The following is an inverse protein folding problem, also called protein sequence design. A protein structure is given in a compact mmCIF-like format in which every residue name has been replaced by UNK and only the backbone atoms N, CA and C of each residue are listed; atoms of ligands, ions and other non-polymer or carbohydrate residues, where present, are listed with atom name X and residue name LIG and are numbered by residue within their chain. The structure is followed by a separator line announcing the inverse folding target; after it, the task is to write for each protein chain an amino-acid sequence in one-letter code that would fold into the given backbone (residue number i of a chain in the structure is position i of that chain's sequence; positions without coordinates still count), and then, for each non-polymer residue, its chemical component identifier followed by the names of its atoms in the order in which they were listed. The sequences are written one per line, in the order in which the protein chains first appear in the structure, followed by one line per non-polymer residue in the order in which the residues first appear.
data_IF_861622759718
#
_entry.id   IF_861622759718
#
_cell.length_a   1.000
_cell.length_b   1.000
_cell.length_c   1.000
_cell.angle_alpha   90.00
_cell.angle_beta   90.00
_cell.angle_gamma   90.00
#
_symmetry.space_group_name_H-M   'P 1'
#
loop_
_entity.id
_entity.type
_entity.pdbx_description
1 polymer ?
#
# COMPACT_ATOMS: atom_id res chain seq x y z
N UNK A 1 8.41 -9.30 -16.77
CA UNK A 1 8.13 -10.59 -17.06
C UNK A 1 5.95 -10.01 -17.91
N UNK A 2 6.06 -10.67 -19.27
CA UNK A 2 4.95 -9.87 -20.06
C UNK A 2 3.72 -11.13 -19.92
N UNK A 3 2.74 -10.18 -19.28
CA UNK A 3 1.41 -11.35 -19.00
C UNK A 3 0.17 -10.58 -19.60
N UNK A 4 -0.67 -11.47 -20.33
CA UNK A 4 -1.69 -10.83 -20.75
C UNK A 4 -3.17 -11.24 -19.87
N UNK A 5 -3.69 -9.83 -19.27
CA UNK A 5 -4.57 -10.21 -18.33
C UNK A 5 -5.98 -9.80 -19.19
N UNK A 6 -7.30 -10.24 -18.70
CA UNK A 6 -8.40 -9.72 -18.95
C UNK A 6 -8.85 -8.82 -17.52
N UNK A 7 -9.12 -7.73 -17.59
CA UNK A 7 -9.61 -6.78 -16.93
C UNK A 7 -10.75 -6.22 -17.40
N UNK A 8 -11.87 -5.43 -16.63
CA UNK A 8 -12.66 -4.88 -16.99
C UNK A 8 -12.45 -3.21 -17.32
N UNK A 9 -12.14 -2.68 -18.59
CA UNK A 9 -11.69 -1.22 -18.75
C UNK A 9 -11.90 0.00 -18.08
N UNK A 10 -13.37 -0.24 -17.54
CA UNK A 10 -14.15 0.54 -16.87
C UNK A 10 -13.65 0.39 -15.62
N UNK A 11 -13.30 -0.45 -15.14
CA UNK A 11 -12.69 -0.74 -13.80
C UNK A 11 -11.18 -0.02 -13.55
N UNK A 12 -10.21 -0.16 -14.70
CA UNK A 12 -8.95 0.81 -15.71
C UNK A 12 -9.24 2.08 -15.67
N UNK A 13 -10.95 2.80 -16.26
CA UNK A 13 -10.43 3.70 -16.56
C UNK A 13 -10.82 4.58 -15.07
N UNK A 14 -11.92 4.45 -14.58
CA UNK A 14 -12.14 4.66 -12.70
C UNK A 14 -10.45 5.07 -11.94
N UNK A 15 -9.98 3.81 -12.02
CA UNK A 15 -8.54 4.06 -11.68
C UNK A 15 -7.58 5.15 -11.73
N UNK A 16 -7.25 5.05 -13.18
CA UNK A 16 -6.56 5.93 -13.53
C UNK A 16 -6.93 7.63 -13.66
N UNK A 17 -8.57 7.92 -13.73
CA UNK A 17 -9.06 9.16 -13.27
C UNK A 17 -8.72 9.33 -12.01
N UNK A 18 -8.70 8.63 -11.17
CA UNK A 18 -8.60 8.80 -9.10
C UNK A 18 -7.43 8.73 -9.49
N UNK A 19 -6.09 7.89 -9.67
CA UNK A 19 -4.92 8.24 -9.76
C UNK A 19 -4.11 9.38 -9.97
N UNK A 20 -4.33 9.42 -11.57
CA UNK A 20 -3.98 10.25 -12.27
C UNK A 20 -3.11 9.54 -13.03
N UNK A 21 -2.64 7.94 -12.81
CA UNK A 21 -1.71 7.31 -13.93
C UNK A 21 -2.05 6.91 -15.45
N UNK A 22 -1.39 7.59 -15.88
CA UNK A 22 -2.21 7.02 -17.36
C UNK A 22 -1.40 5.25 -17.65
N UNK A 23 -0.62 5.31 -17.37
CA UNK A 23 -0.25 3.50 -17.94
C UNK A 23 -0.97 2.73 -17.59
N UNK A 24 -1.39 2.35 -18.29
CA UNK A 24 -2.52 0.47 -16.84
C UNK A 24 -1.28 -0.07 -16.51
N UNK A 25 0.04 -0.12 -17.21
CA UNK A 25 1.17 -1.02 -16.23
C UNK A 25 1.48 -0.93 -15.13
N UNK A 26 1.71 0.36 -14.90
CA UNK A 26 1.74 1.13 -13.58
C UNK A 26 0.60 1.69 -12.48
N UNK A 27 -0.06 1.65 -13.10
CA UNK A 27 -1.56 1.52 -12.43
C UNK A 27 -1.97 -0.16 -11.78
N UNK A 28 -1.40 -1.02 -12.69
CA UNK A 28 -1.88 -2.07 -11.52
C UNK A 28 -0.36 -2.94 -10.93
N UNK A 29 0.66 -2.02 -11.10
CA UNK A 29 2.03 -2.52 -10.28
C UNK A 29 1.44 -1.59 -9.33
N UNK A 30 0.96 -0.46 -8.96
CA UNK A 30 0.83 0.17 -7.96
C UNK A 30 -0.30 -0.37 -7.39
N UNK A 31 -1.47 -0.82 -8.03
CA UNK A 31 -2.69 -1.88 -7.28
C UNK A 31 -2.21 -2.58 -6.14
N UNK A 32 -1.38 -3.80 -6.67
CA UNK A 32 -0.55 -5.00 -5.98
C UNK A 32 -0.15 -4.31 -5.08
N UNK A 33 1.27 -3.25 -4.61
CA UNK A 33 1.90 -2.57 -4.04
C UNK A 33 1.51 -2.10 -3.17
N UNK A 34 0.10 -1.46 -2.88
CA UNK A 34 -0.89 -0.71 -1.88
C UNK A 34 -1.81 -1.81 -1.41
N UNK A 35 -2.19 -3.05 -1.89
CA UNK A 35 -2.92 -4.00 -1.42
C UNK A 35 -1.94 -4.82 0.06
N UNK A 36 -0.67 -5.09 -0.61
CA UNK A 36 0.47 -5.83 -0.01
C UNK A 36 0.88 -4.40 1.07
N UNK A 37 0.80 -3.23 0.88
CA UNK A 37 1.02 -2.48 2.39
C UNK A 37 -0.42 -2.12 3.10
N UNK A 38 -1.21 -2.79 2.87
CA UNK A 38 -2.52 -2.58 3.34
C UNK A 38 -2.62 -3.81 4.18
N UNK A 39 -2.27 -4.74 4.22
CA UNK A 39 -2.22 -6.14 4.76
C UNK A 39 -0.73 -5.91 5.57
N UNK A 40 0.53 -5.67 5.18
CA UNK A 40 1.15 -5.67 5.69
C UNK A 40 1.00 -4.53 7.33
N UNK A 41 0.22 -3.35 6.67
CA UNK A 41 0.10 -2.91 7.83
C UNK A 41 -0.94 -3.37 8.89
N UNK A 42 -1.93 -4.11 7.97
CA UNK A 42 -2.74 -4.65 9.24
C UNK A 42 -2.02 -5.75 9.89
N UNK A 43 -1.27 -6.28 10.00
CA UNK A 43 -0.33 -7.57 10.31
C UNK A 43 0.53 -6.78 11.36
N UNK A 44 1.28 -5.31 10.81
CA UNK A 44 1.74 -5.17 11.83
C UNK A 44 1.20 -4.14 12.97
N UNK A 45 0.45 -4.21 13.08
CA UNK A 45 -0.93 -3.63 14.03
C UNK A 45 -1.49 -4.45 15.05
N UNK A 46 -1.63 -5.87 14.31
CA UNK A 46 -2.07 -6.98 15.16
C UNK A 46 -0.37 -7.17 16.23
N UNK A 47 0.81 -7.44 15.39
CA UNK A 47 1.81 -7.44 15.77
C UNK A 47 2.02 -6.00 17.30
N UNK A 48 1.84 -4.86 17.29
CA UNK A 48 2.07 -3.94 17.98
C UNK A 48 1.54 -3.94 18.97
N UNK A 49 1.28 -4.98 20.20
CA UNK A 49 1.64 -5.44 21.52
C UNK A 49 2.09 -6.46 21.41
N UNK A 50 2.78 -7.18 20.53
CA UNK A 50 3.03 -8.89 21.06
C UNK A 50 4.37 -9.04 21.50
N UNK A 51 4.94 -7.63 21.42
CA UNK A 51 7.00 -8.11 22.09
C UNK A 51 6.70 -7.33 23.28
N UNK A 52 6.56 -8.68 24.08
CA UNK A 52 7.18 -8.30 25.47
C UNK A 52 8.22 -7.46 26.12
N UNK A 53 9.67 -6.90 25.39
CA UNK A 53 10.30 -7.11 25.68
C UNK A 53 10.62 -5.41 24.54
N UNK A 54 9.25 -5.01 24.26
CA UNK A 54 9.48 -3.57 23.14
C UNK A 54 10.54 -1.97 24.26
N UNK A 55 11.15 -1.79 23.97
CA UNK A 55 11.88 -0.84 24.55
C UNK A 55 11.63 0.38 23.99
N UNK A 56 10.26 1.66 24.22
CA UNK A 56 9.52 2.58 23.60
C UNK A 56 10.58 3.40 23.01
N UNK A 57 10.85 3.42 22.17
CA UNK A 57 11.61 4.90 21.17
C UNK A 57 10.91 6.22 21.75
N UNK A 58 12.25 7.21 21.82
CA UNK A 58 11.69 8.17 22.64
C UNK A 58 10.93 9.10 21.63
N UNK A 59 9.81 10.09 22.25
CA UNK A 59 9.15 10.65 20.86
C UNK A 59 9.76 11.44 20.75
N UNK A 60 10.44 12.31 19.91
CA UNK A 60 10.92 13.09 19.03
C UNK A 60 10.21 14.33 19.75
N UNK A 61 10.27 15.42 20.32
CA UNK A 61 9.64 16.47 20.76
C UNK A 61 10.39 17.37 20.15
N UNK A 62 9.23 18.79 19.42
CA UNK A 62 10.42 19.70 19.05
C UNK A 62 11.36 20.66 19.61
N UNK A 63 12.18 20.91 20.04
CA UNK A 63 12.60 22.00 20.78
C UNK A 63 12.31 23.38 20.85
N UNK A 64 11.88 23.48 22.13
CA UNK A 64 10.85 24.83 22.99
C UNK A 64 11.78 26.43 22.36
#
# INVERSE_FOLDING_TARGET
MRTTLNIEDALIERASKLTGITEKTALVRKGLETLISLESSRRLAELGGTEKKIDMPGRRRPEC
#
